data_IF_213014941908
#
_entry.id   IF_213014941908
#
_cell.length_a   1.000
_cell.length_b   1.000
_cell.length_c   1.000
_cell.angle_alpha   90.00
_cell.angle_beta   90.00
_cell.angle_gamma   90.00
#
_symmetry.space_group_name_H-M   'P 1'
#
loop_
_entity.id
_entity.type
_entity.pdbx_description
1 polymer ?
#
# COMPACT_ATOMS: atom_id res chain seq x y z
N UNK A 1 -1.61 37.16 3.11
CA UNK A 1 -3.01 36.87 3.37
C UNK A 1 -3.00 37.01 2.00
N UNK A 2 -2.95 36.01 1.41
CA UNK A 2 -3.50 35.47 -0.51
C UNK A 2 -3.99 34.09 0.25
N UNK A 3 -5.19 33.66 1.18
CA UNK A 3 -5.82 32.62 0.90
C UNK A 3 -6.77 32.77 -0.51
N UNK A 4 -6.98 31.50 -0.96
CA UNK A 4 -8.27 31.32 -2.36
C UNK A 4 -7.18 31.30 -3.57
N UNK A 5 -7.15 30.00 -4.10
CA UNK A 5 -6.83 29.99 -5.13
C UNK A 5 -6.85 28.34 -5.65
N UNK A 6 -7.15 27.30 -4.76
CA UNK A 6 -6.30 26.16 -4.70
C UNK A 6 -7.76 24.86 -4.17
N UNK A 7 -9.13 25.90 -4.29
CA UNK A 7 -10.37 24.98 -4.49
C UNK A 7 -10.46 24.69 -5.94
N UNK A 8 -9.25 23.64 -6.34
CA UNK A 8 -9.49 22.87 -7.50
C UNK A 8 -10.92 22.03 -7.14
N UNK A 9 -11.69 22.90 -8.13
CA UNK A 9 -13.30 21.94 -8.36
C UNK A 9 -13.34 20.85 -8.84
N UNK A 10 -13.25 19.55 -7.52
CA UNK A 10 -13.34 18.36 -7.49
C UNK A 10 -14.99 18.21 -8.30
N UNK A 11 -15.18 18.05 -9.21
CA UNK A 11 -16.32 17.49 -9.88
C UNK A 11 -17.10 16.27 -9.03
N UNK A 12 -18.04 17.13 -8.72
CA UNK A 12 -18.75 16.23 -7.48
C UNK A 12 -20.19 15.85 -8.10
N UNK A 13 -20.08 14.96 -9.29
CA UNK A 13 -20.49 13.89 -9.82
C UNK A 13 -20.52 12.93 -8.48
N UNK A 14 -21.24 11.97 -8.60
CA UNK A 14 -21.24 10.29 -8.14
C UNK A 14 -20.15 9.75 -8.21
N UNK A 15 -18.63 9.80 -7.50
CA UNK A 15 -18.04 8.95 -8.03
C UNK A 15 -18.16 7.30 -8.25
N UNK A 16 -17.72 6.88 -9.75
CA UNK A 16 -18.34 5.41 -9.69
C UNK A 16 -17.89 4.27 -8.57
N UNK A 17 -18.07 3.27 -8.44
CA UNK A 17 -17.14 2.52 -7.71
C UNK A 17 -16.46 1.80 -7.66
N UNK A 18 -15.79 1.95 -9.47
CA UNK A 18 -14.46 1.87 -10.00
C UNK A 18 -13.52 2.81 -9.91
N UNK A 19 -13.73 4.30 -10.11
CA UNK A 19 -13.32 5.52 -9.34
C UNK A 19 -12.37 5.20 -8.04
N UNK A 20 -13.14 4.48 -6.91
CA UNK A 20 -13.12 5.01 -5.79
C UNK A 20 -12.50 3.59 -5.15
N UNK A 21 -12.24 2.55 -6.29
CA UNK A 21 -11.31 1.03 -5.78
C UNK A 21 -10.27 1.76 -6.60
N UNK A 22 -10.03 2.12 -7.39
CA UNK A 22 -8.70 2.99 -7.90
C UNK A 22 -7.88 3.76 -6.95
N UNK A 23 -8.86 4.91 -6.40
CA UNK A 23 -8.31 6.45 -5.62
C UNK A 23 -8.19 5.31 -4.16
N UNK A 24 -8.74 4.16 -3.57
CA UNK A 24 -8.23 3.63 -2.62
C UNK A 24 -7.18 2.85 -2.58
N UNK A 25 -6.83 2.51 -3.52
CA UNK A 25 -5.79 1.38 -4.40
C UNK A 25 -4.72 2.63 -3.93
N UNK A 26 -4.48 3.83 -4.10
CA UNK A 26 -3.56 4.92 -4.21
C UNK A 26 -3.29 5.00 -3.00
N UNK A 27 -4.36 5.68 -2.03
CA UNK A 27 -3.91 5.46 -0.46
C UNK A 27 -3.82 4.89 0.62
N UNK A 28 -3.87 3.40 -0.67
CA UNK A 28 -3.51 2.03 0.02
C UNK A 28 -1.50 2.36 -0.22
N UNK A 29 -1.16 2.05 -1.14
CA UNK A 29 -0.12 2.44 -1.57
C UNK A 29 0.66 3.74 -0.81
N UNK A 30 0.06 5.12 -1.00
CA UNK A 30 0.77 6.07 0.08
C UNK A 30 0.73 5.49 1.54
N UNK A 31 -0.04 5.20 1.99
CA UNK A 31 0.21 4.83 3.48
C UNK A 31 1.06 3.61 3.75
N UNK A 32 1.59 2.73 2.51
CA UNK A 32 2.65 1.79 3.11
C UNK A 32 3.84 2.17 2.58
N UNK A 33 4.10 3.71 1.60
CA UNK A 33 5.09 4.70 1.98
C UNK A 33 5.22 5.02 3.05
N UNK A 34 4.16 5.96 3.47
CA UNK A 34 4.59 6.58 4.73
C UNK A 34 4.98 5.68 6.11
N UNK A 35 4.17 4.01 5.87
CA UNK A 35 4.81 3.31 6.88
C UNK A 35 6.19 3.43 7.29
N UNK A 36 6.97 3.27 5.65
CA UNK A 36 8.16 2.62 5.41
C UNK A 36 9.05 3.83 5.89
N UNK A 37 8.59 5.35 5.13
CA UNK A 37 9.14 6.68 5.76
C UNK A 37 9.54 6.50 7.66
N UNK A 38 7.92 5.98 7.77
CA UNK A 38 8.30 6.38 9.28
C UNK A 38 9.32 5.53 9.93
N UNK A 39 9.70 4.07 9.46
CA UNK A 39 10.30 2.93 10.00
C UNK A 39 11.64 3.17 9.78
N UNK A 40 11.99 3.87 8.62
CA UNK A 40 13.52 4.36 8.31
C UNK A 40 13.98 5.61 9.06
N UNK A 41 13.10 6.12 9.37
CA UNK A 41 13.42 8.18 9.88
C UNK A 41 13.62 7.38 11.76
N UNK A 42 12.90 6.71 12.15
CA UNK A 42 12.97 6.11 13.36
C UNK A 42 14.21 5.35 13.21
N UNK A 43 14.88 4.47 12.51
CA UNK A 43 15.73 3.54 12.71
C UNK A 43 17.18 4.80 12.20
N UNK A 44 17.19 5.53 11.27
CA UNK A 44 17.97 6.71 11.48
C UNK A 44 18.56 7.61 12.98
N UNK A 45 17.15 8.26 13.28
CA UNK A 45 17.47 8.52 14.54
C UNK A 45 17.88 7.42 16.10
N UNK A 46 17.23 5.96 16.02
CA UNK A 46 17.95 5.13 16.59
C UNK A 46 18.79 4.76 16.13
N UNK A 47 19.63 4.67 15.19
CA UNK A 47 20.92 4.08 14.90
C UNK A 47 22.01 4.80 14.56
N UNK A 48 21.85 6.30 14.85
CA UNK A 48 22.83 7.42 14.75
C UNK A 48 23.58 7.68 16.36
N UNK A 49 25.30 6.96 15.87
CA UNK A 49 26.14 6.68 17.07
C UNK A 49 26.36 8.95 17.50
N UNK A 50 25.90 9.33 17.45
CA UNK A 50 25.95 10.91 17.83
C UNK A 50 25.22 11.06 18.65
N UNK A 51 24.24 10.38 18.72
CA UNK A 51 23.32 10.71 19.91
C UNK A 51 23.46 9.79 21.01
N UNK A 52 23.81 8.85 21.17
CA UNK A 52 24.27 7.94 22.11
C UNK A 52 25.71 8.38 22.64
N UNK A 53 26.82 9.06 21.96
CA UNK A 53 27.98 9.46 22.59
C UNK A 53 27.99 10.70 23.23
N UNK A 54 26.84 11.51 23.62
CA UNK A 54 26.84 12.46 24.17
C UNK A 54 27.56 12.59 25.64
N UNK A 55 28.61 13.01 25.92
CA UNK A 55 29.40 12.93 27.76
C UNK A 55 28.01 13.62 28.23
N UNK A 56 27.71 13.02 29.60
CA UNK A 56 26.74 14.05 30.21
C UNK A 56 27.42 15.50 30.79
N UNK A 57 26.95 16.38 30.28
CA UNK A 57 27.26 17.92 30.48
C UNK A 57 26.74 17.52 31.98
N UNK A 58 28.17 17.91 33.03
CA UNK A 58 27.64 17.77 34.49
C UNK A 58 26.82 19.14 34.64
N UNK A 59 25.60 19.59 35.06
CA UNK A 59 24.84 20.73 35.50
C UNK A 59 25.17 20.21 37.21
N UNK A 60 25.94 19.76 37.58
CA UNK A 60 26.24 19.68 38.91
C UNK A 60 26.22 20.95 39.64
N UNK A 61 25.32 21.74 39.95
CA UNK A 61 25.03 22.79 41.03
C UNK A 61 25.21 21.99 42.25
N UNK A 62 25.96 21.57 42.75
CA UNK A 62 26.30 20.99 44.39
C UNK A 62 26.76 22.17 45.21
N UNK A 63 26.10 22.53 45.81
CA UNK A 63 26.30 23.90 46.85
C UNK A 63 27.33 23.54 48.04
N UNK A 64 28.55 23.37 48.02
CA UNK A 64 29.48 23.43 48.96
C UNK A 64 31.21 23.18 48.66
N UNK A 65 31.94 24.01 47.80
CA UNK A 65 33.07 23.99 48.01
C UNK A 65 33.31 25.27 48.07
N UNK A 66 34.73 26.02 48.43
CA UNK A 66 35.03 27.88 48.58
C UNK A 66 35.96 27.85 48.00
N UNK A 67 35.75 29.45 47.43
CA UNK A 67 36.77 30.84 46.87
C UNK A 67 37.64 30.48 45.71
N UNK A 68 37.38 31.35 44.96
CA UNK A 68 38.26 31.36 44.18
C UNK A 68 37.38 32.72 42.72
N UNK A 69 37.77 34.15 43.06
CA UNK A 69 37.47 34.96 42.15
C UNK A 69 36.63 36.02 41.63
N UNK A 70 35.97 37.24 42.16
CA UNK A 70 36.16 37.97 41.25
C UNK A 70 34.09 38.29 40.29
N UNK A 71 33.59 38.93 41.43
CA UNK A 71 32.36 40.75 40.91
C UNK A 71 32.31 40.07 39.65
N UNK A 72 31.07 40.93 39.45
CA UNK A 72 30.09 41.45 38.76
C UNK A 72 28.99 41.42 38.51
N UNK A 73 27.90 42.39 39.09
CA UNK A 73 27.10 43.02 39.25
C UNK A 73 26.71 43.84 38.29
N UNK A 74 24.85 42.99 37.91
CA UNK A 74 24.04 43.74 37.04
C UNK A 74 22.88 43.25 36.89
N UNK A 75 21.58 43.67 37.58
CA UNK A 75 20.29 43.76 37.44
C UNK A 75 19.81 44.46 36.00
N UNK A 76 19.09 43.86 35.51
CA UNK A 76 17.62 44.27 35.05
C UNK A 76 16.74 42.86 34.43
N UNK A 77 15.30 43.39 34.68
CA UNK A 77 13.91 43.27 34.73
C UNK A 77 13.44 43.43 33.41
N UNK A 78 12.52 42.31 33.44
CA UNK A 78 11.11 42.20 32.78
C UNK A 78 11.31 43.02 31.11
N UNK A 79 10.75 41.89 30.20
CA UNK A 79 10.12 42.02 29.12
C UNK A 79 9.43 41.18 28.29
N UNK A 80 8.11 41.43 28.21
CA UNK A 80 7.33 40.39 27.06
C UNK A 80 7.46 40.65 25.91
N UNK A 81 8.10 39.21 25.07
CA UNK A 81 8.02 39.64 23.58
C UNK A 81 7.53 38.89 23.22
N UNK A 82 5.97 38.65 22.60
CA UNK A 82 5.78 37.72 21.75
C UNK A 82 6.82 38.16 20.45
N UNK A 83 6.99 37.28 19.54
CA UNK A 83 7.16 37.35 17.89
C UNK A 83 7.77 36.22 17.52
N UNK A 84 6.89 35.65 16.67
CA UNK A 84 7.13 34.31 15.55
C UNK A 84 8.34 34.32 15.01
N UNK A 85 9.19 33.02 14.64
CA UNK A 85 9.97 32.79 13.64
C UNK A 85 11.04 33.27 13.66
N UNK A 86 12.28 32.63 13.82
CA UNK A 86 13.32 32.10 13.07
C UNK A 86 14.33 31.33 13.74
N UNK A 87 14.65 29.85 13.23
CA UNK A 87 15.83 29.49 13.39
C UNK A 87 17.04 29.65 15.09
N UNK A 88 16.60 28.31 15.56
CA UNK A 88 17.46 28.13 16.68
C UNK A 88 17.46 26.50 16.84
N UNK A 89 18.74 25.91 16.00
CA UNK A 89 19.31 24.85 16.18
C UNK A 89 19.32 24.81 17.90
N UNK A 90 18.38 24.40 18.46
CA UNK A 90 19.05 23.15 19.48
C UNK A 90 17.87 21.60 19.39
N UNK A 91 18.47 20.43 19.65
CA UNK A 91 18.08 19.50 19.30
C UNK A 91 16.98 18.73 19.80
N UNK A 92 16.07 18.42 18.43
CA UNK A 92 15.02 17.41 19.21
C UNK A 92 14.60 16.53 17.50
N UNK A 93 14.35 15.39 17.60
CA UNK A 93 13.59 14.43 16.69
C UNK A 93 12.68 15.06 16.06
N UNK A 94 12.21 16.06 15.18
CA UNK A 94 10.79 16.26 15.15
C UNK A 94 10.26 16.99 13.56
N UNK A 95 10.80 16.57 12.57
CA UNK A 95 10.91 17.53 10.98
C UNK A 95 10.01 16.12 9.81
N UNK A 96 11.38 15.13 9.86
CA UNK A 96 10.99 14.15 8.75
C UNK A 96 10.03 13.58 9.70
N UNK A 97 10.27 12.55 10.79
CA UNK A 97 9.23 11.64 11.47
C UNK A 97 8.04 12.31 11.75
N UNK A 98 7.81 13.52 12.15
CA UNK A 98 6.56 14.19 12.18
C UNK A 98 5.97 14.58 11.13
N UNK A 99 6.15 14.79 10.26
CA UNK A 99 5.89 14.82 9.02
C UNK A 99 5.16 13.41 8.25
N UNK A 100 6.50 12.38 8.57
CA UNK A 100 5.99 11.13 7.98
C UNK A 100 4.67 10.72 8.66
N UNK A 101 4.35 11.01 9.83
CA UNK A 101 3.65 10.43 10.89
C UNK A 101 2.18 11.15 10.52
N UNK A 102 1.83 12.64 10.19
CA UNK A 102 1.05 13.38 9.46
C UNK A 102 0.59 12.86 8.40
N UNK A 103 1.35 12.66 7.52
CA UNK A 103 0.78 11.97 5.84
C UNK A 103 0.35 10.67 6.24
N UNK A 104 0.86 9.86 6.86
CA UNK A 104 0.56 8.08 7.20
C UNK A 104 -0.81 8.77 7.62
N UNK A 105 -1.55 9.36 8.83
CA UNK A 105 -2.65 9.29 9.47
C UNK A 105 -3.61 9.79 8.53
N UNK A 106 -2.96 11.02 7.60
CA UNK A 106 -4.19 11.15 6.63
C UNK A 106 -4.12 10.51 5.54
N UNK A 107 -3.75 9.91 4.84
CA UNK A 107 -3.31 8.54 3.97
C UNK A 107 -4.82 7.33 4.41
N UNK A 108 -4.50 7.40 6.11
CA UNK A 108 -4.81 6.38 6.16
C UNK A 108 -6.59 6.78 6.55
N UNK A 109 -6.74 8.36 6.73
CA UNK A 109 -8.14 8.85 6.82
C UNK A 109 -8.72 8.93 5.52
N UNK A 110 -7.81 9.12 4.41
CA UNK A 110 -8.52 8.87 3.41
C UNK A 110 -9.03 7.68 3.00
N UNK A 111 -8.10 6.66 3.01
CA UNK A 111 -8.39 5.43 2.53
C UNK A 111 -9.59 4.74 3.70
N UNK A 112 -9.63 5.40 4.73
CA UNK A 112 -11.26 4.57 5.68
C UNK A 112 -12.28 5.15 5.23
N UNK A 113 -12.36 6.80 4.36
CA UNK A 113 -13.30 7.59 4.15
C UNK A 113 -13.73 6.82 2.48
N UNK A 114 -12.74 6.51 1.58
CA UNK A 114 -13.19 5.67 0.46
C UNK A 114 -13.86 4.05 0.79
N UNK A 115 -13.23 3.52 1.77
CA UNK A 115 -13.75 2.21 2.04
C UNK A 115 -14.96 2.15 2.88
N UNK A 116 -15.69 3.37 3.59
CA UNK A 116 -17.25 3.47 3.95
C UNK A 116 -17.76 4.18 2.29
N UNK A 117 -16.84 5.02 1.64
CA UNK A 117 -17.89 5.02 0.53
C UNK A 117 -18.30 3.81 -0.83
N UNK A 118 -17.18 3.05 -0.66
CA UNK A 118 -17.80 2.06 -1.62
C UNK A 118 -19.21 1.27 -1.19
N UNK A 119 -19.53 0.91 -0.05
CA UNK A 119 -20.80 0.55 -0.07
C UNK A 119 -21.98 1.25 -0.22
N UNK A 120 -21.52 2.34 0.23
CA UNK A 120 -22.79 3.76 -0.16
C UNK A 120 -23.13 3.88 -1.78
N UNK A 121 -21.35 3.83 -2.57
CA UNK A 121 -21.58 4.02 -4.11
C UNK A 121 -22.36 2.70 -5.07
N UNK A 122 -22.82 1.68 -4.08
CA UNK A 122 -23.35 0.20 -4.25
C UNK A 122 -24.58 0.69 -4.35
N UNK A 123 -25.24 1.04 -3.10
CA UNK A 123 -26.35 1.22 -2.49
C UNK A 123 -26.68 2.54 -3.46
N UNK A 124 -25.97 3.41 -3.52
CA UNK A 124 -26.72 4.64 -4.72
C UNK A 124 -27.01 3.82 -6.12
N UNK A 125 -26.21 2.96 -6.00
CA UNK A 125 -26.77 2.22 -7.34
C UNK A 125 -27.36 1.51 -7.32
N UNK A 126 -27.77 0.69 -6.20
CA UNK A 126 -28.88 0.00 -5.30
C UNK A 126 -30.23 -0.21 -5.77
N UNK A 127 -30.54 1.86 -5.34
CA UNK A 127 -31.71 2.98 -6.07
C UNK A 127 -31.85 2.65 -7.08
N UNK A 128 -30.72 2.59 -8.39
CA UNK A 128 -30.78 2.72 -9.56
C UNK A 128 -31.08 1.02 -10.20
N UNK A 129 -30.60 -0.05 -8.97
CA UNK A 129 -30.18 -1.84 -9.77
C UNK A 129 -31.67 -2.10 -9.94
N UNK A 130 -32.33 -1.44 -11.24
CA UNK A 130 -32.66 -2.22 -12.20
C UNK A 130 -31.45 -2.31 -12.92
N UNK A 131 -30.33 -2.21 -12.73
CA UNK A 131 -29.47 -2.18 -14.06
C UNK A 131 -28.60 -3.79 -13.33
N UNK A 132 -28.76 -4.93 -13.15
CA UNK A 132 -28.71 -5.76 -14.29
C UNK A 132 -26.96 -5.80 -14.56
N UNK A 133 -26.16 -6.35 -15.14
CA UNK A 133 -24.75 -6.37 -16.14
C UNK A 133 -24.88 -5.83 -17.12
N UNK A 134 -24.46 -4.58 -17.39
CA UNK A 134 -23.96 -4.02 -18.19
C UNK A 134 -24.33 -5.14 -19.24
N UNK A 135 -25.11 -4.44 -20.81
CA UNK A 135 -25.71 -5.21 -22.15
C UNK A 135 -24.22 -5.79 -22.12
N UNK A 136 -23.14 -4.98 -22.54
CA UNK A 136 -21.63 -5.13 -22.70
C UNK A 136 -20.83 -6.09 -21.98
N UNK A 137 -21.49 -6.40 -20.94
CA UNK A 137 -20.38 -7.13 -19.88
C UNK A 137 -21.19 -8.58 -19.95
N UNK A 138 -22.41 -8.63 -20.24
CA UNK A 138 -22.91 -9.94 -20.34
C UNK A 138 -23.25 -10.24 -21.12
N UNK A 139 -22.97 -10.14 -22.12
CA UNK A 139 -22.19 -10.36 -23.59
C UNK A 139 -20.45 -10.97 -23.88
N UNK A 140 -20.08 -10.56 -22.98
CA UNK A 140 -18.74 -10.99 -22.92
C UNK A 140 -18.43 -11.86 -21.81
N UNK A 141 -19.18 -12.35 -20.88
CA UNK A 141 -19.61 -13.30 -19.99
C UNK A 141 -19.87 -14.56 -20.72
N UNK A 142 -21.13 -13.93 -21.17
CA UNK A 142 -21.93 -15.55 -22.44
C UNK A 142 -20.36 -15.74 -23.96
N UNK A 143 -20.07 -14.84 -24.15
CA UNK A 143 -18.73 -15.36 -25.52
C UNK A 143 -17.65 -15.60 -24.58
N UNK A 144 -17.46 -15.54 -23.51
CA UNK A 144 -16.13 -16.52 -22.70
C UNK A 144 -16.72 -17.76 -21.92
N UNK A 145 -17.77 -17.98 -21.58
CA UNK A 145 -18.75 -19.36 -21.28
C UNK A 145 -18.68 -19.55 -22.74
N UNK A 146 -19.29 -19.57 -23.81
CA UNK A 146 -19.45 -20.70 -25.16
C UNK A 146 -18.17 -20.96 -25.69
N UNK A 147 -16.84 -19.86 -25.19
CA UNK A 147 -15.02 -20.44 -25.66
C UNK A 147 -15.13 -21.50 -24.75
N UNK A 148 -14.95 -20.87 -23.45
CA UNK A 148 -14.58 -22.34 -22.52
C UNK A 148 -15.12 -23.60 -22.65
N UNK A 149 -16.75 -23.48 -22.99
CA UNK A 149 -17.63 -25.09 -23.94
C UNK A 149 -16.58 -25.44 -24.51
N UNK A 150 -16.03 -24.45 -25.01
CA UNK A 150 -15.50 -25.68 -27.01
C UNK A 150 -14.27 -25.91 -26.49
N UNK A 151 -13.49 -24.90 -25.83
CA UNK A 151 -12.22 -25.59 -25.71
C UNK A 151 -12.45 -26.68 -24.76
N UNK A 152 -13.32 -27.29 -23.89
CA UNK A 152 -13.84 -28.38 -23.20
C UNK A 152 -14.23 -29.25 -24.06
N UNK A 153 -14.68 -28.99 -24.98
CA UNK A 153 -15.16 -29.89 -26.04
C UNK A 153 -14.55 -30.67 -26.63
N UNK A 154 -13.59 -29.49 -27.23
CA UNK A 154 -12.01 -29.95 -27.95
C UNK A 154 -11.03 -31.18 -27.44
N UNK A 155 -11.08 -30.40 -26.21
CA UNK A 155 -10.09 -31.45 -24.91
C UNK A 155 -10.14 -32.79 -24.87
N UNK A 156 -11.99 -32.60 -24.48
CA UNK A 156 -12.28 -34.39 -25.03
C UNK A 156 -12.38 -35.00 -26.16
N UNK A 157 -12.53 -34.47 -26.84
CA UNK A 157 -12.66 -34.77 -28.57
C UNK A 157 -10.88 -35.35 -28.75
N UNK A 158 -9.98 -34.76 -28.34
CA UNK A 158 -8.08 -34.67 -28.69
C UNK A 158 -7.98 -35.94 -28.00
N UNK A 159 -8.58 -35.77 -26.46
CA UNK A 159 -8.11 -37.01 -25.79
C UNK A 159 -8.76 -38.43 -26.17
N UNK A 160 -10.06 -37.98 -26.42
CA UNK A 160 -10.24 -39.79 -27.23
C UNK A 160 -9.96 -39.75 -28.26
N UNK A 161 -8.57 -39.36 -28.84
CA UNK A 161 -8.55 -39.42 -30.60
C UNK A 161 -7.33 -39.93 -30.35
N UNK A 162 -6.76 -39.53 -28.99
CA UNK A 162 -5.20 -39.68 -28.22
C UNK A 162 -5.07 -41.94 -27.94
N UNK A 163 -6.54 -41.33 -27.22
CA UNK A 163 -6.74 -42.81 -26.74
C UNK A 163 -6.67 -43.87 -27.54
N UNK A 164 -7.63 -43.89 -28.72
CA UNK A 164 -7.48 -44.59 -29.89
C UNK A 164 -6.44 -45.04 -30.88
N UNK A 165 -5.49 -43.99 -31.08
CA UNK A 165 -3.87 -43.83 -31.52
C UNK A 165 -3.03 -45.27 -30.57
N UNK A 166 -3.25 -44.89 -29.37
CA UNK A 166 -3.03 -45.59 -27.85
C UNK A 166 -3.17 -47.27 -27.84
N UNK A 167 -4.64 -47.07 -28.20
CA UNK A 167 -4.90 -48.62 -27.86
C UNK A 167 -4.55 -49.19 -29.80
N UNK A 168 -4.81 -48.46 -30.77
CA UNK A 168 -4.13 -49.35 -32.02
C UNK A 168 -2.77 -49.43 -31.84
N UNK A 169 -2.03 -48.62 -31.17
CA UNK A 169 -0.22 -49.23 -31.17
C UNK A 169 -0.31 -50.25 -30.37
N UNK A 170 -0.95 -50.13 -29.42
CA UNK A 170 -1.30 -51.54 -28.24
C UNK A 170 -1.53 -52.55 -29.13
N UNK A 171 -2.45 -52.89 -29.59
CA UNK A 171 -2.88 -53.99 -30.72
C UNK A 171 -1.92 -54.26 -31.71
N UNK A 172 -1.13 -52.99 -32.68
CA UNK A 172 -0.03 -53.97 -33.30
C UNK A 172 1.14 -54.31 -32.29
N UNK A 173 1.60 -53.81 -31.38
CA UNK A 173 2.60 -54.68 -30.46
C UNK A 173 2.16 -55.68 -29.93
N UNK A 174 0.84 -55.85 -29.60
CA UNK A 174 0.49 -57.09 -29.44
C UNK A 174 0.46 -58.59 -30.71
N UNK A 175 -0.14 -57.70 -32.13
CA UNK A 175 0.15 -58.58 -33.45
C UNK A 175 1.75 -58.94 -33.32
N UNK A 176 2.49 -57.55 -33.62
CA UNK A 176 3.90 -58.03 -34.37
C UNK A 176 4.76 -58.82 -32.75
N UNK A 177 4.28 -59.28 -31.76
CA UNK A 177 5.20 -60.10 -30.37
C UNK A 177 4.43 -61.39 -30.52
N UNK A 178 3.01 -61.35 -31.43
CA UNK A 178 2.69 -63.30 -31.31
C UNK A 178 3.57 -63.45 -33.19
N UNK A 179 4.19 -62.61 -33.84
CA UNK A 179 4.73 -63.42 -35.11
C UNK A 179 5.98 -63.54 -34.67
N UNK A 180 6.81 -62.86 -33.61
CA UNK A 180 7.99 -62.99 -32.89
C UNK A 180 8.24 -63.93 -32.04
N UNK A 181 7.46 -64.46 -31.64
CA UNK A 181 7.15 -65.73 -30.39
C UNK A 181 8.11 -66.73 -31.42
N UNK A 182 9.49 -67.54 -30.84
CA UNK A 182 9.58 -68.31 -31.66
C UNK A 182 9.19 -69.89 -31.49
N UNK A 183 8.78 -70.44 -32.75
CA UNK A 183 8.21 -71.76 -32.79
C UNK A 183 9.25 -72.95 -32.14
N UNK A 184 9.19 -73.24 -31.02
CA UNK A 184 9.66 -74.13 -30.17
C UNK A 184 9.95 -75.26 -31.44
N UNK A 185 10.59 -75.86 -31.99
CA UNK A 185 11.20 -76.61 -32.36
C UNK A 185 11.82 -78.24 -31.21
#
# INVERSE_FOLDING_TARGET
>A
MEEESLIMSRSDGPKTTQELAMEGQKYLEETIEYAFQILSSMNDELCNPVLWSAPPSTTSTSPNAPTGVANGDATSDNSNHHADGNASATGGAGGALEEARFRYKNAVAALRTILTAIPNSQKAKAFDAGSATSPADEAEIEKLEEQASSLRRELTNKNLHLKRLIDQLRDLITDISTWQSPFST
#
